data_IF_274427930953
#
_entry.id   IF_274427930953
#
_cell.length_a   1.000
_cell.length_b   1.000
_cell.length_c   1.000
_cell.angle_alpha   90.00
_cell.angle_beta   90.00
_cell.angle_gamma   90.00
#
_symmetry.space_group_name_H-M   'P 1'
#
loop_
_entity.id
_entity.type
_entity.pdbx_description
1 polymer ?
#
# COMPACT_ATOMS: atom_id res chain seq x y z
N UNK A 1 -18.12 18.09 -14.04
CA UNK A 1 -19.78 17.39 -14.34
C UNK A 1 -20.31 16.17 -14.61
N UNK A 2 -21.22 16.24 -14.66
CA UNK A 2 -21.93 14.97 -15.19
C UNK A 2 -21.49 14.13 -16.78
N UNK A 3 -21.44 15.57 -17.67
CA UNK A 3 -21.45 14.78 -19.39
C UNK A 3 -19.77 14.83 -19.28
N UNK A 4 -18.16 15.21 -18.06
CA UNK A 4 -17.13 15.04 -18.62
C UNK A 4 -16.98 13.66 -17.91
N UNK A 5 -17.38 12.62 -16.28
CA UNK A 5 -17.73 11.89 -15.98
C UNK A 5 -18.12 10.66 -16.92
N UNK A 6 -18.90 10.66 -18.03
CA UNK A 6 -19.94 9.90 -18.49
C UNK A 6 -18.87 10.08 -19.95
N UNK A 7 -18.23 11.01 -20.49
CA UNK A 7 -17.28 10.91 -21.40
C UNK A 7 -16.00 10.31 -20.92
N UNK A 8 -15.30 10.17 -19.97
CA UNK A 8 -14.28 9.72 -19.20
C UNK A 8 -14.29 8.12 -19.26
N UNK A 9 -15.82 8.11 -18.70
CA UNK A 9 -16.38 5.92 -19.12
C UNK A 9 -16.28 5.79 -20.00
N UNK A 10 -16.99 6.43 -21.36
CA UNK A 10 -16.79 5.73 -22.69
C UNK A 10 -15.66 5.76 -23.26
N UNK A 11 -14.23 6.71 -22.81
CA UNK A 11 -12.93 6.33 -23.01
C UNK A 11 -12.48 5.47 -22.59
N UNK A 12 -12.75 5.29 -21.14
CA UNK A 12 -11.82 4.03 -20.26
C UNK A 12 -12.45 2.84 -20.42
N UNK A 13 -13.86 2.28 -20.52
CA UNK A 13 -13.95 1.34 -21.43
C UNK A 13 -13.67 0.80 -23.03
N UNK A 14 -13.46 2.02 -23.70
CA UNK A 14 -12.65 1.72 -25.17
C UNK A 14 -11.13 1.16 -25.18
N UNK A 15 -10.27 1.29 -23.81
CA UNK A 15 -9.06 1.42 -23.39
C UNK A 15 -9.18 0.01 -22.80
N UNK A 16 -9.71 0.19 -22.03
CA UNK A 16 -9.99 -1.63 -21.47
C UNK A 16 -10.74 -2.83 -22.09
N UNK A 17 -11.14 -2.38 -23.15
CA UNK A 17 -12.01 -3.27 -24.19
C UNK A 17 -10.32 -3.72 -25.15
N UNK A 18 -9.43 -2.52 -25.03
CA UNK A 18 -8.33 -3.32 -25.97
C UNK A 18 -7.71 -4.16 -24.76
N UNK A 19 -7.26 -3.71 -23.62
CA UNK A 19 -6.65 -4.59 -22.68
C UNK A 19 -6.64 -5.72 -22.16
N UNK A 20 -5.87 -6.38 -22.65
CA UNK A 20 -5.47 -7.76 -22.45
C UNK A 20 -5.81 -8.53 -21.18
N UNK A 21 -5.03 -7.54 -19.82
CA UNK A 21 -4.96 -8.08 -18.83
C UNK A 21 -6.57 -8.02 -18.22
N UNK A 22 -7.44 -6.84 -18.28
CA UNK A 22 -8.90 -6.09 -17.96
C UNK A 22 -9.80 -6.90 -18.95
N UNK A 23 -10.00 -7.17 -20.00
CA UNK A 23 -10.80 -7.32 -21.17
C UNK A 23 -11.78 -8.71 -20.75
N UNK A 24 -10.85 -9.76 -19.84
CA UNK A 24 -11.89 -10.73 -19.33
C UNK A 24 -12.76 -10.31 -18.33
N UNK A 25 -12.15 -9.82 -17.66
CA UNK A 25 -13.45 -9.13 -16.08
C UNK A 25 -14.85 -8.80 -16.99
N UNK A 26 -15.08 -8.62 -18.07
CA UNK A 26 -16.45 -7.28 -18.29
C UNK A 26 -16.90 -9.00 -19.90
N UNK A 27 -15.95 -9.55 -19.60
CA UNK A 27 -16.75 -10.40 -20.61
C UNK A 27 -17.82 -11.24 -20.06
N UNK A 28 -19.00 -11.25 -20.87
CA UNK A 28 -20.23 -11.56 -21.17
C UNK A 28 -21.34 -10.56 -20.09
N UNK A 29 -20.71 -9.30 -19.96
CA UNK A 29 -21.32 -8.76 -18.76
C UNK A 29 -22.05 -7.50 -19.81
N UNK A 30 -22.91 -6.79 -19.06
CA UNK A 30 -23.85 -5.70 -19.45
C UNK A 30 -22.58 -4.54 -19.33
N UNK A 31 -22.15 -4.07 -20.42
CA UNK A 31 -21.17 -2.81 -20.06
C UNK A 31 -21.96 -1.49 -19.80
N UNK A 32 -23.14 -1.32 -20.84
CA UNK A 32 -24.05 -0.05 -20.28
C UNK A 32 -24.40 -0.23 -18.99
N UNK A 33 -24.59 -0.96 -18.51
CA UNK A 33 -25.15 -1.07 -17.30
C UNK A 33 -24.07 -0.95 -15.96
N UNK A 34 -22.96 -1.49 -15.83
CA UNK A 34 -21.49 -1.21 -15.22
C UNK A 34 -21.03 0.09 -15.44
N UNK A 35 -20.78 0.25 -16.69
CA UNK A 35 -20.49 2.01 -16.90
C UNK A 35 -21.57 2.90 -16.22
N UNK A 36 -23.20 2.65 -16.26
CA UNK A 36 -24.31 3.57 -15.93
C UNK A 36 -23.75 3.84 -14.07
N UNK A 37 -23.39 2.29 -13.89
CA UNK A 37 -23.41 2.23 -12.16
C UNK A 37 -21.97 2.71 -11.69
N UNK A 38 -20.79 2.53 -12.11
CA UNK A 38 -19.54 3.56 -11.90
C UNK A 38 -19.85 5.18 -12.56
N UNK A 39 -20.33 5.33 -13.28
CA UNK A 39 -20.71 6.80 -13.35
C UNK A 39 -21.46 7.32 -12.34
N UNK A 40 -22.43 7.19 -11.68
CA UNK A 40 -23.09 7.75 -10.47
C UNK A 40 -22.35 7.26 -9.63
N UNK A 41 -21.39 6.30 -9.22
CA UNK A 41 -20.63 6.34 -7.64
C UNK A 41 -19.59 7.27 -8.07
N UNK A 42 -18.72 7.47 -9.15
CA UNK A 42 -18.16 8.55 -9.50
C UNK A 42 -18.54 9.70 -9.10
N UNK A 43 -19.55 10.08 -9.80
CA UNK A 43 -20.65 11.37 -9.86
C UNK A 43 -20.55 11.73 -7.79
N UNK A 44 -20.91 10.93 -7.51
CA UNK A 44 -21.03 10.86 -5.81
C UNK A 44 -19.30 11.31 -4.86
N UNK A 45 -18.57 10.52 -5.72
CA UNK A 45 -17.15 10.88 -5.23
C UNK A 45 -16.39 11.80 -5.71
N UNK A 46 -16.90 12.29 -6.58
CA UNK A 46 -16.12 13.63 -7.11
C UNK A 46 -17.27 14.80 -6.23
N UNK A 47 -17.89 14.53 -5.77
CA UNK A 47 -18.63 15.58 -4.83
C UNK A 47 -19.85 16.35 -5.50
N UNK A 48 -20.76 15.10 -6.47
CA UNK A 48 -21.77 15.79 -7.04
C UNK A 48 -23.15 15.29 -6.55
N UNK A 49 -23.76 15.63 -6.73
CA UNK A 49 -25.29 15.96 -5.94
C UNK A 49 -26.04 14.50 -6.49
N UNK A 50 -26.02 13.68 -6.29
CA UNK A 50 -26.27 12.06 -6.80
C UNK A 50 -25.38 11.35 -5.76
N UNK A 51 -26.27 10.72 -4.47
CA UNK A 51 -25.73 9.36 -4.19
C UNK A 51 -25.54 8.58 -4.37
N UNK A 52 -25.17 7.84 -4.85
CA UNK A 52 -25.18 5.84 -5.23
C UNK A 52 -25.69 5.19 -3.88
N UNK A 53 -26.66 4.69 -4.86
CA UNK A 53 -27.71 4.04 -4.31
C UNK A 53 -27.71 2.21 -4.82
N UNK A 54 -26.27 1.79 -5.60
CA UNK A 54 -26.28 0.50 -5.87
C UNK A 54 -25.70 -0.43 -4.82
N UNK A 55 -25.16 -1.67 -5.33
CA UNK A 55 -24.73 -2.80 -4.49
C UNK A 55 -23.09 -2.23 -3.77
N UNK A 56 -22.72 -2.50 -2.80
CA UNK A 56 -21.78 -2.36 -2.10
C UNK A 56 -20.38 -2.79 -2.67
N UNK A 57 -19.05 -1.92 -2.99
CA UNK A 57 -18.33 -2.72 -3.21
C UNK A 57 -17.56 -3.96 -3.23
N UNK A 58 -18.27 -4.08 -2.41
CA UNK A 58 -17.68 -5.37 -1.36
C UNK A 58 -17.73 -6.48 -1.90
N UNK A 59 -18.93 -6.63 -1.93
CA UNK A 59 -20.16 -7.46 -1.98
C UNK A 59 -20.00 -7.73 -3.59
N UNK A 60 -19.88 -6.77 -4.14
CA UNK A 60 -20.13 -6.96 -6.13
C UNK A 60 -18.70 -7.50 -6.36
N UNK A 61 -17.33 -7.30 -6.09
CA UNK A 61 -16.58 -7.92 -5.65
C UNK A 61 -15.71 -9.23 -5.43
N UNK A 62 -16.77 -9.56 -4.65
CA UNK A 62 -16.01 -10.77 -3.30
C UNK A 62 -15.87 -12.15 -3.96
N UNK A 63 -15.79 -12.31 -5.25
CA UNK A 63 -15.46 -13.57 -6.14
C UNK A 63 -15.00 -13.26 -7.52
N UNK A 64 -14.58 -12.06 -7.79
CA UNK A 64 -14.33 -11.71 -8.82
C UNK A 64 -12.59 -11.91 -9.49
N UNK A 65 -11.81 -12.17 -8.24
CA UNK A 65 -10.44 -12.78 -8.85
C UNK A 65 -9.66 -11.73 -8.75
N UNK A 66 -10.44 -10.26 -8.63
CA UNK A 66 -9.06 -8.78 -8.73
C UNK A 66 -8.01 -9.05 -7.55
N UNK A 67 -7.01 -8.60 -7.95
CA UNK A 67 -5.67 -8.64 -6.93
C UNK A 67 -4.94 -7.31 -7.50
N UNK A 68 -4.34 -6.76 -6.52
CA UNK A 68 -3.31 -6.20 -6.39
C UNK A 68 -2.97 -5.16 -8.07
N UNK A 69 -2.88 -6.28 -8.93
CA UNK A 69 -2.31 -6.14 -10.14
C UNK A 69 -2.95 -5.76 -11.41
N UNK A 70 -4.67 -6.21 -11.01
CA UNK A 70 -5.69 -6.09 -11.71
C UNK A 70 -5.86 -4.98 -11.58
N UNK A 71 -6.06 -4.06 -10.38
CA UNK A 71 -6.19 -2.75 -10.13
C UNK A 71 -5.32 -2.02 -10.38
N UNK A 72 -4.01 -2.06 -10.15
CA UNK A 72 -2.65 -1.08 -11.06
C UNK A 72 -3.43 -0.90 -12.59
N UNK A 73 -3.62 -2.27 -12.78
CA UNK A 73 -3.66 -2.01 -14.64
C UNK A 73 -5.20 -1.15 -14.90
N UNK A 74 -6.46 -1.42 -13.77
CA UNK A 74 -7.42 -0.44 -14.27
C UNK A 74 -7.10 0.99 -13.99
N UNK A 75 -6.40 1.43 -12.54
CA UNK A 75 -5.76 2.66 -12.46
C UNK A 75 -4.80 3.08 -13.72
N UNK A 76 -4.03 2.45 -14.28
CA UNK A 76 -3.28 2.91 -15.55
C UNK A 76 -4.50 3.05 -16.44
N UNK A 77 -5.08 2.48 -17.18
CA UNK A 77 -6.29 2.75 -17.83
C UNK A 77 -6.88 3.65 -17.49
N UNK A 78 -7.08 3.81 -16.04
CA UNK A 78 -7.78 5.19 -15.98
C UNK A 78 -7.18 7.07 -16.01
N UNK A 79 -5.42 6.67 -15.65
CA UNK A 79 -5.27 7.51 -16.29
C UNK A 79 -4.35 7.65 -17.87
N UNK A 80 -4.56 6.75 -18.67
CA UNK A 80 -4.58 7.16 -19.79
C UNK A 80 -6.00 7.50 -20.80
N UNK A 81 -7.02 6.92 -20.20
CA UNK A 81 -8.30 7.81 -20.66
C UNK A 81 -8.15 9.05 -20.03
N UNK A 82 -8.04 10.08 -18.95
CA UNK A 82 -8.09 11.13 -18.51
C UNK A 82 -7.28 12.24 -19.48
N UNK A 83 -5.92 11.50 -19.96
CA UNK A 83 -4.77 11.83 -20.69
C UNK A 83 -5.33 11.94 -21.90
N UNK A 84 -6.05 10.70 -22.34
CA UNK A 84 -6.64 10.94 -24.23
C UNK A 84 -7.67 11.94 -24.20
N UNK A 85 -8.55 12.89 -22.76
CA UNK A 85 -9.20 13.77 -22.88
C UNK A 85 -8.88 15.35 -22.99
N UNK A 86 -7.67 15.04 -22.91
CA UNK A 86 -7.18 16.78 -22.53
C UNK A 86 -7.26 16.70 -21.19
N UNK A 87 -6.93 15.84 -20.06
CA UNK A 87 -6.94 16.81 -18.71
C UNK A 87 -5.83 16.71 -18.38
N UNK A 88 -4.99 18.08 -17.78
CA UNK A 88 -3.88 18.22 -17.06
C UNK A 88 -3.50 17.40 -15.71
N UNK A 89 -1.99 17.12 -15.07
CA UNK A 89 -1.42 16.53 -14.68
C UNK A 89 -2.12 16.43 -13.12
N UNK A 90 -2.67 18.12 -13.09
CA UNK A 90 -3.02 18.31 -11.32
C UNK A 90 -4.98 17.51 -11.38
N UNK A 91 -5.42 17.96 -12.39
CA UNK A 91 -6.55 16.67 -12.44
C UNK A 91 -6.72 15.54 -12.70
N UNK A 92 -5.86 14.54 -13.21
CA UNK A 92 -4.96 13.32 -13.54
C UNK A 92 -5.34 12.81 -11.99
N UNK A 93 -4.14 13.30 -11.46
CA UNK A 93 -4.05 13.29 -9.67
C UNK A 93 -4.70 13.05 -8.91
N UNK A 94 -5.84 14.03 -8.65
CA UNK A 94 -6.86 14.53 -7.85
C UNK A 94 -7.62 13.00 -8.14
N UNK A 95 -8.04 12.83 -9.69
CA UNK A 95 -9.02 11.53 -9.72
C UNK A 95 -8.09 10.53 -9.05
N UNK A 96 -6.78 10.03 -9.85
CA UNK A 96 -6.56 8.68 -9.05
C UNK A 96 -6.32 8.75 -7.46
N UNK A 97 -5.81 9.85 -7.08
CA UNK A 97 -5.98 9.88 -5.47
C UNK A 97 -7.31 9.68 -4.81
N UNK A 98 -8.43 10.32 -5.34
CA UNK A 98 -10.00 9.80 -4.96
C UNK A 98 -10.18 8.09 -5.15
N UNK A 99 -9.69 7.20 -6.03
CA UNK A 99 -10.10 6.13 -6.71
C UNK A 99 -9.38 5.18 -5.91
N UNK A 100 -8.16 5.96 -5.02
CA UNK A 100 -6.95 4.52 -4.71
C UNK A 100 -7.71 3.93 -3.25
N UNK A 101 -8.53 4.46 -2.46
CA UNK A 101 -8.98 4.29 -0.98
C UNK A 101 -10.11 3.40 -1.64
N UNK A 102 -10.61 3.33 -3.11
CA UNK A 102 -11.64 2.38 -3.50
C UNK A 102 -11.39 0.85 -3.46
N UNK A 103 -9.90 0.82 -3.56
CA UNK A 103 -8.86 -0.47 -3.81
C UNK A 103 -9.09 -1.29 -2.95
N UNK A 104 -9.24 -1.36 -1.36
CA UNK A 104 -9.89 -1.74 -0.20
C UNK A 104 -10.98 -2.74 -0.47
N UNK A 105 -11.90 -1.71 -0.82
CA UNK A 105 -12.96 -2.39 -0.86
C UNK A 105 -13.48 -3.30 -2.19
N UNK A 106 -12.70 -2.72 -3.74
CA UNK A 106 -12.67 -3.59 -5.01
C UNK A 106 -11.90 -4.96 -4.36
N UNK A 107 -10.95 -4.93 -3.55
CA UNK A 107 -9.69 -5.98 -3.59
C UNK A 107 -10.93 -7.27 -2.41
N UNK A 108 -11.49 -6.72 -2.10
CA UNK A 108 -12.05 -7.33 -0.44
C UNK A 108 -11.39 -7.73 0.43
N UNK A 109 -10.04 -6.82 0.26
CA UNK A 109 -8.89 -6.34 1.33
C UNK A 109 -9.35 -5.45 2.09
N UNK A 110 -10.13 -5.65 3.27
CA UNK A 110 -10.09 -4.37 4.45
C UNK A 110 -8.28 -3.88 4.79
N UNK A 111 -8.15 -2.88 4.06
CA UNK A 111 -7.12 -2.16 4.33
C UNK A 111 -7.69 -1.53 5.63
N UNK A 112 -6.80 -1.37 6.41
CA UNK A 112 -7.54 -1.07 8.10
C UNK A 112 -7.46 -2.27 8.88
N UNK A 113 -6.52 -1.34 9.85
CA UNK A 113 -6.39 -2.34 11.05
C UNK A 113 -7.86 -2.78 12.00
N UNK A 114 -8.75 -1.97 11.82
CA UNK A 114 -10.08 -2.15 12.50
C UNK A 114 -11.23 -3.54 11.49
N UNK A 115 -10.62 -4.31 11.07
CA UNK A 115 -11.23 -5.01 9.76
C UNK A 115 -11.32 -6.35 10.71
N UNK A 116 -13.12 -6.93 10.63
CA UNK A 116 -13.20 -8.32 11.24
C UNK A 116 -12.14 -9.00 11.11
N UNK A 117 -12.01 -9.85 12.37
CA UNK A 117 -11.22 -11.06 12.81
C UNK A 117 -11.41 -12.09 12.04
N UNK A 118 -10.25 -12.28 11.65
CA UNK A 118 -10.52 -13.64 10.30
C UNK A 118 -10.87 -14.77 11.19
N UNK A 119 -11.52 -15.31 10.87
CA UNK A 119 -11.85 -16.93 11.56
C UNK A 119 -11.98 -17.69 10.33
N UNK A 120 -11.34 -19.01 10.99
CA UNK A 120 -11.01 -19.87 10.02
C UNK A 120 -12.17 -21.61 10.60
N UNK A 121 -13.00 -21.93 10.31
CA UNK A 121 -13.88 -22.84 11.81
C UNK A 121 -14.21 -22.62 12.79
N UNK A 122 -14.26 -21.36 12.72
CA UNK A 122 -14.58 -21.11 14.58
C UNK A 122 -13.51 -20.71 15.26
N UNK A 123 -12.36 -20.42 14.65
CA UNK A 123 -10.87 -20.38 15.39
C UNK A 123 -10.28 -19.40 14.92
N UNK A 124 -9.87 -18.04 15.43
CA UNK A 124 -8.96 -17.17 15.15
C UNK A 124 -7.76 -17.45 14.86
N UNK A 125 -6.94 -16.55 13.96
CA UNK A 125 -5.59 -16.94 13.63
C UNK A 125 -4.65 -17.03 14.47
N UNK A 126 -4.72 -16.90 15.15
CA UNK A 126 -4.19 -16.76 17.26
C UNK A 126 -4.19 -18.05 17.62
N UNK A 127 -5.47 -18.60 17.89
CA UNK A 127 -5.70 -19.91 17.88
C UNK A 127 -5.04 -21.53 16.94
N UNK A 128 -5.09 -20.74 15.85
CA UNK A 128 -4.66 -21.32 15.00
C UNK A 128 -3.05 -21.81 14.81
N UNK A 129 -2.43 -20.46 15.29
CA UNK A 129 -0.91 -20.55 15.93
C UNK A 129 -0.41 -20.89 17.25
N UNK A 130 -1.78 -21.62 17.63
CA UNK A 130 -0.89 -22.17 18.93
C UNK A 130 -1.40 -21.45 20.02
N UNK A 131 -1.33 -19.71 20.26
CA UNK A 131 -1.43 -18.77 20.92
C UNK A 131 -0.53 -17.96 21.17
N UNK A 132 -0.76 -16.97 21.96
CA UNK A 132 0.04 -15.95 22.39
C UNK A 132 1.94 -16.13 22.52
N UNK A 133 2.38 -17.19 23.17
CA UNK A 133 3.20 -17.73 23.35
C UNK A 133 4.01 -17.85 21.59
N UNK A 134 3.36 -18.64 20.71
CA UNK A 134 4.14 -19.01 19.76
C UNK A 134 4.16 -18.01 18.75
N UNK A 135 2.90 -16.69 18.84
CA UNK A 135 3.25 -15.76 18.00
C UNK A 135 4.42 -14.28 18.77
N UNK A 136 4.97 -14.03 20.05
CA UNK A 136 5.59 -13.86 20.55
C UNK A 136 7.20 -14.88 19.54
N UNK A 137 7.14 -15.95 20.01
CA UNK A 137 8.28 -16.89 19.18
C UNK A 137 8.51 -16.44 18.46
N UNK A 138 7.45 -16.15 17.12
CA UNK A 138 7.52 -15.56 15.89
C UNK A 138 8.30 -14.11 16.03
N UNK A 139 7.55 -12.93 16.75
CA UNK A 139 8.10 -12.28 17.14
C UNK A 139 9.57 -11.91 17.25
N UNK A 140 10.14 -12.61 17.79
CA UNK A 140 11.66 -12.48 18.38
C UNK A 140 12.16 -13.34 17.28
N UNK A 141 11.89 -14.33 16.48
CA UNK A 141 12.49 -14.53 15.50
C UNK A 141 12.68 -13.83 14.53
N UNK A 142 11.24 -13.22 13.94
CA UNK A 142 11.36 -12.39 12.99
C UNK A 142 12.45 -10.98 13.38
N UNK A 143 12.20 -10.73 14.51
CA UNK A 143 13.19 -9.40 15.07
C UNK A 143 14.55 -9.67 14.87
N UNK A 144 14.84 -10.80 15.19
CA UNK A 144 16.38 -10.98 14.73
C UNK A 144 16.55 -11.37 13.43
N UNK A 145 15.71 -11.99 12.80
CA UNK A 145 15.49 -11.79 11.23
C UNK A 145 15.84 -10.47 10.04
N UNK A 146 15.27 -9.42 10.60
CA UNK A 146 15.14 -8.12 10.43
C UNK A 146 16.45 -7.07 10.62
N UNK A 147 16.95 -7.51 11.62
CA UNK A 147 18.39 -7.53 11.75
C UNK A 147 19.30 -7.63 11.23
N UNK A 148 19.39 -8.69 10.32
CA UNK A 148 20.48 -9.13 9.92
C UNK A 148 20.04 -8.86 8.16
N UNK A 149 18.49 -8.69 7.83
CA UNK A 149 18.34 -7.87 6.37
C UNK A 149 18.52 -7.13 6.08
N UNK A 150 19.56 -7.08 5.20
CA UNK A 150 20.14 -5.76 4.45
C UNK A 150 19.21 -4.50 3.93
N UNK A 151 18.28 -5.26 3.72
CA UNK A 151 17.07 -4.08 3.20
C UNK A 151 16.19 -2.95 4.51
N UNK A 152 16.16 -3.98 5.97
CA UNK A 152 15.57 -3.27 6.64
C UNK A 152 16.40 -3.05 8.07
N UNK A 153 17.47 -3.76 8.61
CA UNK A 153 18.34 -3.83 9.65
C UNK A 153 18.39 -2.64 10.07
N UNK A 154 18.47 -1.38 9.50
CA UNK A 154 18.71 -0.07 9.93
C UNK A 154 17.37 0.85 10.79
N UNK A 155 16.10 0.01 10.74
CA UNK A 155 14.82 0.32 11.41
C UNK A 155 14.75 -0.49 12.60
N UNK A 156 15.99 -1.62 12.90
CA UNK A 156 15.25 -2.57 14.08
C UNK A 156 16.61 -1.80 15.29
N UNK A 157 16.75 -1.65 16.40
CA UNK A 157 17.64 -1.37 17.27
C UNK A 157 17.99 -2.03 17.58
N UNK A 158 19.97 -2.35 17.67
CA UNK A 158 20.64 -2.65 18.26
C UNK A 158 20.82 -2.57 19.41
N UNK A 159 20.35 -2.07 20.45
CA UNK A 159 20.83 -1.66 21.92
C UNK A 159 19.34 -2.73 22.30
N UNK A 160 19.78 -3.50 23.73
CA UNK A 160 19.07 -4.54 23.87
C UNK A 160 17.55 -3.72 24.46
N UNK A 161 17.80 -2.63 25.05
CA UNK A 161 16.62 -1.98 25.18
C UNK A 161 15.29 -1.91 24.54
N UNK A 162 15.31 -1.13 23.70
CA UNK A 162 14.99 -0.86 22.49
C UNK A 162 14.51 -1.94 21.94
N UNK A 163 15.23 -3.11 21.63
CA UNK A 163 14.93 -4.28 20.71
C UNK A 163 13.28 -4.92 21.41
N UNK A 164 13.76 -4.95 23.22
CA UNK A 164 12.43 -5.17 23.87
C UNK A 164 10.85 -4.62 23.98
N UNK A 165 11.09 -3.49 24.09
CA UNK A 165 10.43 -2.72 23.53
C UNK A 165 9.82 -2.45 21.76
N UNK A 166 11.07 -2.86 21.26
CA UNK A 166 10.42 -3.16 19.59
C UNK A 166 9.56 -4.58 19.89
N UNK A 167 9.91 -5.66 20.28
CA UNK A 167 9.25 -6.88 20.20
C UNK A 167 7.96 -6.73 21.11
N UNK A 168 7.82 -6.02 22.16
CA UNK A 168 7.01 -6.50 22.64
C UNK A 168 5.75 -5.24 22.08
N UNK A 169 5.74 -4.07 21.61
CA UNK A 169 4.78 -3.28 20.65
C UNK A 169 4.58 -4.58 19.40
N UNK A 170 5.69 -5.22 18.41
CA UNK A 170 5.15 -5.96 17.85
C UNK A 170 4.36 -6.86 17.82
N UNK A 171 4.80 -7.56 18.83
CA UNK A 171 3.48 -8.49 19.18
C UNK A 171 2.30 -8.41 19.81
N UNK A 172 2.09 -7.06 20.86
CA UNK A 172 0.90 -6.57 21.22
C UNK A 172 -0.37 -5.98 19.57
N UNK A 173 0.45 -5.83 19.21
CA UNK A 173 -0.20 -5.33 17.38
C UNK A 173 -0.71 -6.59 16.54
N UNK A 174 0.44 -7.75 16.88
CA UNK A 174 -0.17 -8.76 16.06
C UNK A 174 -1.05 -9.71 16.13
N UNK A 175 -0.79 -10.14 17.72
CA UNK A 175 -1.73 -10.32 18.99
C UNK A 175 -3.38 -9.75 19.09
N UNK A 176 -3.56 -8.88 18.62
CA UNK A 176 -5.11 -7.84 18.71
C UNK A 176 -5.91 -8.47 17.06
N UNK A 177 -4.39 -7.99 16.01
CA UNK A 177 -4.77 -8.30 14.86
C UNK A 177 -5.24 -9.65 14.67
N UNK A 178 -4.39 -10.72 15.28
CA UNK A 178 -4.84 -12.23 14.72
C UNK A 178 -6.17 -12.92 15.44
N UNK A 179 -6.63 -11.61 16.52
CA UNK A 179 -7.99 -11.87 17.34
C UNK A 179 -7.46 -12.30 18.91
N UNK A 180 -6.64 -12.05 18.98
CA UNK A 180 -6.15 -11.78 20.81
C UNK A 180 -6.78 -10.52 21.45
N UNK A 181 -6.44 -10.16 22.83
CA UNK A 181 -6.91 -9.10 22.93
C UNK A 181 -5.57 -7.73 22.67
N UNK A 182 -6.64 -6.67 22.44
CA UNK A 182 -5.96 -6.01 21.48
C UNK A 182 -5.77 -4.62 22.73
N UNK A 183 -4.33 -4.57 22.90
CA UNK A 183 -3.34 -3.86 23.62
C UNK A 183 -2.45 -3.26 23.24
N UNK A 184 -2.58 -2.83 22.04
CA UNK A 184 -1.58 -1.59 21.27
C UNK A 184 -3.32 -0.49 20.68
N UNK A 185 -2.89 0.38 21.49
CA UNK A 185 -3.94 1.65 20.38
C UNK A 185 -3.25 1.65 18.89
N UNK A 186 -4.04 1.17 18.18
CA UNK A 186 -3.53 0.86 16.55
C UNK A 186 -3.56 2.20 15.97
N UNK A 187 -4.23 2.91 16.51
CA UNK A 187 -4.20 4.84 16.13
C UNK A 187 -2.88 5.27 15.94
N UNK A 188 -1.83 4.33 16.69
CA UNK A 188 -0.53 4.84 17.28
C UNK A 188 0.30 5.15 16.24
N UNK A 189 0.18 3.84 15.07
CA UNK A 189 0.97 3.14 13.95
C UNK A 189 1.06 4.01 12.45
N UNK A 190 0.37 4.70 12.50
CA UNK A 190 0.75 5.61 11.55
C UNK A 190 1.66 6.87 11.79
N UNK A 191 1.15 7.68 12.88
CA UNK A 191 2.20 8.82 13.90
C UNK A 191 3.06 8.46 14.24
N UNK A 192 3.42 7.13 14.38
CA UNK A 192 5.18 6.85 15.03
C UNK A 192 5.89 6.93 13.32
N UNK A 193 5.05 5.79 12.76
CA UNK A 193 5.92 5.51 11.02
C UNK A 193 6.24 6.73 10.20
N UNK A 194 5.06 7.51 10.75
CA UNK A 194 5.05 8.94 9.59
C UNK A 194 6.23 9.36 8.73
N UNK A 195 7.46 9.24 10.09
CA UNK A 195 8.77 10.11 9.53
C UNK A 195 9.66 9.06 8.98
N UNK A 196 9.79 7.96 9.17
CA UNK A 196 10.32 6.78 8.99
C UNK A 196 11.34 6.76 7.56
N UNK A 197 10.19 7.07 6.79
CA UNK A 197 10.59 6.68 5.28
C UNK A 197 10.70 5.58 4.57
N UNK A 198 9.47 4.66 5.15
CA UNK A 198 9.36 3.02 5.32
C UNK A 198 8.58 3.25 3.67
N UNK A 199 8.83 2.08 2.99
CA UNK A 199 8.82 2.05 1.50
C UNK A 199 7.62 0.79 1.70
N UNK A 200 7.14 0.63 0.53
CA UNK A 200 6.42 -0.85 0.25
C UNK A 200 7.59 -2.06 0.42
N UNK A 201 8.49 -1.58 -0.40
CA UNK A 201 9.50 -2.55 -0.66
C UNK A 201 10.01 -3.29 0.71
N UNK A 202 10.29 -2.38 2.04
CA UNK A 202 10.65 -2.06 3.62
C UNK A 202 9.81 -3.06 4.07
N UNK A 203 8.06 -2.88 4.32
CA UNK A 203 7.03 -3.70 4.55
C UNK A 203 7.17 -5.13 4.25
N UNK A 204 7.41 -5.27 2.97
CA UNK A 204 7.47 -6.59 2.25
C UNK A 204 8.21 -7.54 2.43
N UNK A 205 10.06 -7.07 3.19
CA UNK A 205 10.71 -7.88 3.88
C UNK A 205 10.44 -7.77 5.15
N UNK A 206 9.46 -6.69 5.82
CA UNK A 206 9.43 -7.66 7.45
C UNK A 206 7.86 -8.90 7.01
N UNK A 207 7.13 -8.53 6.09
CA UNK A 207 6.32 -10.21 5.76
C UNK A 207 7.17 -11.08 5.50
N UNK A 208 8.14 -10.61 4.69
CA UNK A 208 8.74 -12.15 4.57
C UNK A 208 9.86 -12.57 5.61
N UNK A 209 10.13 -11.71 6.38
CA UNK A 209 10.96 -12.28 8.08
C UNK A 209 10.01 -12.60 8.58
N UNK A 210 8.85 -12.33 8.62
CA UNK A 210 7.59 -12.86 9.55
C UNK A 210 7.51 -14.55 8.98
N UNK A 211 7.30 -14.56 7.63
CA UNK A 211 7.00 -15.61 7.35
C UNK A 211 8.30 -16.76 7.20
N UNK A 212 9.42 -16.28 6.94
CA UNK A 212 10.84 -17.30 7.62
C UNK A 212 10.46 -17.84 9.36
N UNK A 213 10.34 -16.48 9.70
CA UNK A 213 9.92 -17.03 11.14
C UNK A 213 9.05 -18.12 12.02
N UNK A 214 7.92 -18.08 10.98
CA UNK A 214 6.88 -19.22 11.16
C UNK A 214 7.48 -20.41 10.43
N UNK A 215 8.63 -20.51 9.66
CA UNK A 215 8.85 -21.77 8.74
C UNK A 215 9.78 -22.22 9.26
N UNK A 216 10.37 -21.28 10.31
CA UNK A 216 11.57 -21.82 11.23
C UNK A 216 10.76 -22.18 12.51
N UNK A 217 9.76 -21.77 12.73
CA UNK A 217 8.97 -22.53 14.08
C UNK A 217 8.06 -23.27 13.84
N UNK A 218 7.98 -24.12 12.41
CA UNK A 218 7.46 -25.38 11.85
C UNK A 218 5.93 -24.88 11.90
N UNK A 219 5.60 -23.66 11.94
CA UNK A 219 4.08 -23.54 11.98
C UNK A 219 2.68 -23.72 10.90
N UNK A 220 1.94 -24.40 10.87
CA UNK A 220 0.85 -24.29 9.80
C UNK A 220 0.64 -23.14 9.15
N UNK A 221 0.90 -24.05 7.78
CA UNK A 221 0.98 -22.89 6.30
C UNK A 221 -0.06 -22.06 6.49
N UNK A 222 -1.30 -22.63 6.63
CA UNK A 222 -2.39 -22.23 6.52
C UNK A 222 -2.32 -21.17 7.50
N UNK A 223 -2.31 -21.18 8.58
CA UNK A 223 -2.30 -19.91 9.26
C UNK A 223 -1.60 -18.87 9.48
N UNK A 224 0.05 -19.46 8.85
CA UNK A 224 0.88 -18.68 8.57
C UNK A 224 0.81 -17.55 7.54
N UNK A 225 -0.09 -18.21 6.37
CA UNK A 225 -1.14 -17.60 4.82
C UNK A 225 -1.94 -16.20 5.87
N UNK A 226 -2.33 -16.88 6.84
CA UNK A 226 -3.36 -15.98 7.16
C UNK A 226 -2.64 -14.89 7.75
N UNK A 227 -2.35 -15.53 8.95
CA UNK A 227 -0.86 -14.16 9.96
C UNK A 227 -0.18 -13.15 8.77
N UNK A 228 0.06 -13.61 7.82
CA UNK A 228 0.68 -12.60 6.70
C UNK A 228 -0.57 -11.52 6.06
N UNK A 229 -1.45 -11.94 5.80
CA UNK A 229 -2.58 -11.68 5.25
C UNK A 229 -3.11 -10.90 6.14
N UNK A 230 -3.29 -11.19 7.50
CA UNK A 230 -3.37 -9.94 8.56
C UNK A 230 -2.57 -8.62 9.04
N UNK A 231 -1.16 -8.84 9.32
CA UNK A 231 -0.32 -8.37 9.37
C UNK A 231 0.16 -7.19 8.23
N UNK A 232 -0.68 -7.91 6.75
CA UNK A 232 -0.47 -7.14 5.76
C UNK A 232 -1.20 -5.15 5.97
N UNK A 233 -2.36 -6.09 6.67
CA UNK A 233 -3.63 -4.92 7.37
C UNK A 233 -2.74 -3.46 7.76
N UNK A 234 -1.98 -3.60 8.13
CA UNK A 234 -0.91 -2.21 9.24
C UNK A 234 -0.25 -1.83 8.00
N UNK A 235 -0.11 -1.89 6.64
CA UNK A 235 0.70 -1.64 5.31
C UNK A 235 0.56 -0.33 5.28
N UNK A 236 -0.74 0.05 4.74
CA UNK A 236 -1.24 1.97 4.75
C UNK A 236 -0.51 2.47 5.77
N UNK A 237 -0.71 2.26 7.13
CA UNK A 237 -0.45 2.96 8.39
C UNK A 237 0.74 3.13 8.01
N UNK A 238 1.81 2.45 8.32
CA UNK A 238 3.50 2.25 8.32
C UNK A 238 3.81 2.42 7.24
N UNK A 239 3.63 3.00 6.11
CA UNK A 239 3.81 3.43 4.70
C UNK A 239 3.51 4.77 4.47
N UNK A 240 2.36 5.48 5.15
CA UNK A 240 1.88 6.83 4.58
C UNK A 240 2.43 7.69 4.10
N UNK A 241 3.48 7.96 5.39
CA UNK A 241 4.68 9.00 5.78
C UNK A 241 5.13 9.04 4.13
N UNK A 242 6.04 7.82 3.75
CA UNK A 242 6.90 7.67 2.66
C UNK A 242 5.82 8.22 1.23
N UNK A 243 4.78 7.27 1.09
CA UNK A 243 3.81 8.06 0.09
C UNK A 243 3.42 9.56 0.11
N UNK A 244 2.73 10.05 1.38
CA UNK A 244 2.45 11.22 1.35
C UNK A 244 3.58 12.83 0.96
N UNK A 245 4.80 12.14 1.63
CA UNK A 245 5.88 12.89 1.44
C UNK A 245 6.13 13.24 -0.18
N UNK A 246 6.86 11.97 -0.73
CA UNK A 246 7.11 11.51 -2.14
C UNK A 246 5.63 12.47 -2.98
N UNK A 247 4.50 11.98 -2.82
CA UNK A 247 3.47 13.26 -3.93
C UNK A 247 3.38 14.53 -3.47
N UNK A 248 3.96 14.98 -2.24
CA UNK A 248 4.19 16.42 -2.10
C UNK A 248 5.40 17.29 -2.81
N UNK A 249 6.37 16.16 -2.82
CA UNK A 249 7.71 16.74 -3.46
C UNK A 249 7.52 16.57 -5.19
N UNK A 250 6.75 15.61 -5.54
CA UNK A 250 6.56 15.69 -6.95
C UNK A 250 5.41 16.80 -7.25
N UNK A 251 4.27 17.32 -6.36
CA UNK A 251 3.85 18.22 -7.00
C UNK A 251 4.43 19.55 -6.66
N UNK A 252 5.25 19.81 -6.11
CA UNK A 252 6.39 20.93 -6.07
C UNK A 252 7.44 21.13 -7.29
N UNK A 253 7.60 20.08 -7.66
CA UNK A 253 8.33 19.61 -9.07
C UNK A 253 7.93 19.73 -9.99
N UNK A 254 6.41 19.76 -10.38
CA UNK A 254 5.90 20.15 -10.88
C UNK A 254 5.00 21.62 -11.70
N UNK A 255 4.54 21.85 -10.43
CA UNK A 255 4.37 23.46 -9.79
C UNK A 255 5.13 24.24 -9.92
N UNK A 256 6.71 24.38 -10.10
CA UNK A 256 7.55 25.26 -9.92
C UNK A 256 8.91 25.28 -11.13
N UNK A 257 8.72 23.99 -11.49
CA UNK A 257 9.59 23.57 -12.79
C UNK A 257 11.27 23.68 -12.77
N UNK A 258 11.88 24.23 -13.05
CA UNK A 258 13.23 24.60 -13.43
C UNK A 258 13.69 25.63 -12.27
N UNK A 259 12.46 26.68 -11.65
CA UNK A 259 12.85 27.30 -10.38
C UNK A 259 12.51 26.77 -9.15
N UNK A 260 11.71 25.50 -9.13
CA UNK A 260 12.14 24.54 -7.91
C UNK A 260 13.19 23.79 -7.32
N UNK A 261 13.70 22.49 -7.47
CA UNK A 261 14.29 21.45 -6.75
C UNK A 261 15.62 22.08 -7.26
N UNK A 262 15.50 21.94 -8.59
CA UNK A 262 16.21 22.37 -9.27
C UNK A 262 17.20 23.46 -9.48
N UNK A 263 16.78 24.62 -9.38
CA UNK A 263 16.93 25.99 -9.10
C UNK A 263 17.71 25.94 -7.87
N UNK A 264 16.67 26.08 -6.83
CA UNK A 264 17.56 25.68 -5.49
C UNK A 264 18.90 24.94 -5.33
N UNK A 265 19.15 23.85 -5.94
CA UNK A 265 20.04 23.19 -6.00
C UNK A 265 21.79 23.47 -7.20
N UNK A 266 21.15 24.81 -7.37
CA UNK A 266 22.14 25.38 -8.41
C UNK A 266 22.14 25.19 -10.26
N UNK A 267 21.12 24.53 -10.54
CA UNK A 267 20.76 24.45 -11.98
C UNK A 267 21.46 23.22 -12.21
N UNK A 268 22.31 22.97 -13.38
CA UNK A 268 22.82 21.90 -13.64
C UNK A 268 24.56 22.09 -13.44
N UNK A 269 24.98 23.54 -13.07
CA UNK A 269 26.20 23.29 -12.68
C UNK A 269 26.28 22.61 -10.91
N UNK A 270 25.04 23.34 -10.42
CA UNK A 270 24.91 22.85 -9.01
C UNK A 270 24.53 21.04 -8.59
N UNK A 271 24.31 20.85 -9.79
CA UNK A 271 23.77 19.27 -9.81
C UNK A 271 25.44 18.82 -10.12
N UNK A 272 26.24 19.05 -11.17
CA UNK A 272 27.46 18.78 -11.63
C UNK A 272 28.69 18.41 -10.29
N UNK A 273 28.37 19.55 -9.72
CA UNK A 273 29.47 19.31 -8.16
C UNK A 273 28.82 18.86 -7.17
N UNK A 274 27.56 18.33 -7.00
CA UNK A 274 27.03 17.31 -6.15
C UNK A 274 27.74 16.25 -6.44
N UNK A 275 27.64 15.77 -8.23
CA UNK A 275 27.46 14.11 -8.34
C UNK A 275 29.50 14.18 -8.30
N UNK A 276 30.35 15.34 -8.69
CA UNK A 276 31.45 15.21 -8.39
C UNK A 276 31.82 14.74 -6.95
N UNK A 277 31.16 15.72 -5.92
CA UNK A 277 31.38 15.53 -4.25
C UNK A 277 31.07 13.85 -3.87
N UNK A 278 29.82 13.74 -4.66
CA UNK A 278 29.36 12.40 -4.25
C UNK A 278 30.42 11.10 -5.01
N UNK A 279 30.79 11.41 -6.16
CA UNK A 279 32.04 10.36 -6.56
C UNK A 279 33.20 10.41 -5.54
N UNK A 280 33.53 11.80 -5.06
CA UNK A 280 34.73 11.45 -4.53
C UNK A 280 34.66 11.14 -3.12
N UNK A 281 33.64 11.03 -2.30
CA UNK A 281 32.91 10.67 -1.27
C UNK A 281 33.23 8.64 -1.20
N UNK A 282 32.37 8.95 -2.73
CA UNK A 282 32.65 7.00 -2.52
C UNK A 282 33.57 6.59 -2.98
N UNK A 283 34.66 7.43 -3.65
CA UNK A 283 35.82 6.68 -3.43
C UNK A 283 36.99 6.47 -2.46
N UNK A 284 36.32 7.34 -1.72
CA UNK A 284 37.17 7.42 -0.60
C UNK A 284 36.94 6.64 0.87
N UNK A 285 35.66 6.03 0.67
CA UNK A 285 34.60 5.40 1.43
C UNK A 285 35.22 3.74 1.12
N UNK A 286 35.84 3.33 2.30
CA UNK A 286 36.45 2.17 2.20
C UNK A 286 35.56 1.05 2.41
N UNK A 287 34.07 1.40 2.58
CA UNK A 287 32.72 0.28 2.67
C UNK A 287 32.35 -0.07 1.11
N UNK A 288 32.71 1.16 0.63
CA UNK A 288 31.86 0.92 -1.08
C UNK A 288 32.58 0.37 -1.59
N UNK A 289 34.48 0.73 -1.57
CA UNK A 289 35.41 -0.19 -2.60
C UNK A 289 36.23 -1.02 -2.11
N UNK A 290 35.73 -1.92 -2.77
CA UNK A 290 35.88 -3.35 -2.08
C UNK A 290 36.92 -3.67 -4.05
#
# INVERSE_FOLDING_TARGET
GKEGIAEFMDRLYEIINADARLKSFFKDKNIGKVKAGQTIYLEELFGGEKAYKGRDLVSVHKDMGVDDFTFDCFMMDCEKALYCLGYDDATVDEVLFLLEPIRALVLNKARGIGSQQKMVKGKSVLERLGGELNLEAVVETMHFGCQQDPRIKYFFSIDPEKQENQKTKIAQVLIGLCGGPQRYDLEQLQPFHFNMNITDFHFDAVLENIQAACAVLELDEEATKDLLEVAGKARTDITKGCTVRYELAMQKVESAGTDGLFGQLGGDDGIEAFIDDLYKFIQEDPRVNL
#
